data_IF_897251435314
#
_entry.id   IF_897251435314
#
_cell.length_a   1.000
_cell.length_b   1.000
_cell.length_c   1.000
_cell.angle_alpha   90.00
_cell.angle_beta   90.00
_cell.angle_gamma   90.00
#
_symmetry.space_group_name_H-M   'P 1'
#
loop_
_entity.id
_entity.type
_entity.pdbx_description
1 polymer ?
#
# COMPACT_ATOMS: atom_id res chain seq x y z
N UNK A 1 -14.66 6.64 9.61
CA UNK A 1 -14.13 6.95 8.25
C UNK A 1 -13.06 7.79 7.64
N UNK A 2 -12.33 7.63 6.74
CA UNK A 2 -11.60 8.25 6.63
C UNK A 2 -10.93 8.53 5.11
N UNK A 3 -11.25 9.77 4.52
CA UNK A 3 -10.51 9.47 3.29
C UNK A 3 -9.16 9.66 3.01
N UNK A 4 -8.18 9.30 2.52
CA UNK A 4 -7.20 9.56 2.12
C UNK A 4 -6.57 9.33 0.65
N UNK A 5 -4.99 9.22 0.63
CA UNK A 5 -4.44 9.66 -0.31
C UNK A 5 -3.57 8.04 -0.43
N UNK A 6 -3.82 6.87 -1.75
CA UNK A 6 -3.15 5.39 -1.30
C UNK A 6 -1.44 5.73 -1.34
N UNK A 7 -1.23 6.93 -1.71
CA UNK A 7 0.60 6.93 -2.08
C UNK A 7 1.16 7.46 -3.19
N UNK A 8 0.97 6.76 -4.23
CA UNK A 8 1.16 7.29 -6.13
C UNK A 8 0.85 8.36 -6.15
N UNK A 9 1.17 9.45 -6.18
CA UNK A 9 0.95 10.81 -7.57
C UNK A 9 1.57 10.72 -8.68
N UNK A 10 0.95 11.42 -9.83
CA UNK A 10 1.36 11.92 -10.95
C UNK A 10 2.10 12.87 -10.79
N UNK A 11 3.55 12.93 -11.94
CA UNK A 11 4.55 14.10 -11.89
C UNK A 11 5.36 13.79 -11.70
N UNK A 12 6.45 14.55 -11.18
CA UNK A 12 7.62 15.03 -10.18
C UNK A 12 8.35 15.67 -9.19
N UNK A 13 7.30 16.84 -9.19
CA UNK A 13 7.37 17.66 -8.26
C UNK A 13 6.77 17.42 -6.59
N UNK A 14 8.07 16.96 -5.63
CA UNK A 14 7.50 16.57 -4.38
C UNK A 14 6.66 17.34 -3.50
N UNK A 15 7.17 18.40 -3.71
CA UNK A 15 6.74 19.87 -3.41
C UNK A 15 5.04 19.79 -3.66
N UNK A 16 4.69 19.73 -5.04
CA UNK A 16 3.34 19.86 -5.46
C UNK A 16 2.88 18.92 -4.83
N UNK A 17 3.46 17.96 -5.26
CA UNK A 17 2.34 16.48 -5.02
C UNK A 17 1.96 16.60 -3.23
N UNK A 18 3.10 16.95 -2.42
CA UNK A 18 3.28 17.44 -1.17
C UNK A 18 1.76 18.44 -0.48
N UNK A 19 1.69 19.66 -1.39
CA UNK A 19 0.77 20.92 -1.16
C UNK A 19 -0.61 19.91 -1.33
N UNK A 20 -0.65 19.33 -2.55
CA UNK A 20 -2.06 18.87 -3.03
C UNK A 20 -2.74 17.78 -2.30
N UNK A 21 -1.58 16.88 -1.67
CA UNK A 21 -2.32 15.90 -0.72
C UNK A 21 -2.59 16.48 0.78
N UNK A 22 -1.63 17.41 1.52
CA UNK A 22 -1.88 18.13 2.58
C UNK A 22 -3.15 18.77 2.65
N UNK A 23 -3.46 19.33 1.08
CA UNK A 23 -5.12 20.54 0.94
C UNK A 23 -6.23 19.51 0.97
N UNK A 24 -6.22 18.45 0.12
CA UNK A 24 -7.36 17.39 -0.08
C UNK A 24 -7.66 16.22 0.85
N UNK A 25 -6.79 15.98 1.63
CA UNK A 25 -6.73 14.62 2.54
C UNK A 25 -6.83 14.69 4.29
N UNK A 26 -7.88 14.31 4.59
CA UNK A 26 -7.68 14.19 6.50
C UNK A 26 -6.30 13.67 6.62
N UNK A 27 -5.89 12.62 6.24
CA UNK A 27 -5.02 11.83 6.44
C UNK A 27 -3.70 11.62 5.52
N UNK A 28 -2.65 13.09 5.68
CA UNK A 28 -1.77 12.99 4.33
C UNK A 28 -0.91 12.04 4.31
N UNK A 29 -0.45 11.71 3.20
CA UNK A 29 0.01 10.59 3.09
C UNK A 29 1.67 10.88 2.58
N UNK A 30 2.48 10.39 2.87
CA UNK A 30 3.87 10.85 2.17
C UNK A 30 3.68 10.57 0.40
N UNK A 31 4.15 11.16 -0.31
CA UNK A 31 3.93 11.02 -1.62
C UNK A 31 4.86 10.10 -2.39
N UNK A 32 4.35 9.51 -3.03
CA UNK A 32 5.24 8.60 -3.95
C UNK A 32 5.17 9.42 -5.48
N UNK A 33 6.19 9.17 -6.26
CA UNK A 33 6.71 9.87 -7.80
C UNK A 33 7.23 8.54 -8.44
N UNK A 34 6.05 7.75 -9.06
CA UNK A 34 7.14 6.90 -9.77
C UNK A 34 7.38 7.58 -10.91
N UNK A 35 7.31 8.50 -11.49
CA UNK A 35 7.39 9.48 -13.12
C UNK A 35 8.93 10.18 -12.89
N UNK A 36 9.37 10.04 -11.49
CA UNK A 36 10.57 10.35 -11.40
C UNK A 36 11.69 9.49 -11.92
N UNK A 37 11.23 7.94 -12.17
CA UNK A 37 12.04 7.13 -12.74
C UNK A 37 12.78 6.49 -11.84
N UNK A 38 13.44 5.50 -12.09
CA UNK A 38 14.43 4.74 -11.30
C UNK A 38 14.73 4.69 -9.88
N UNK A 39 14.93 4.16 -8.88
CA UNK A 39 14.66 4.65 -7.66
C UNK A 39 13.32 5.39 -7.04
N UNK A 40 12.29 5.98 -7.69
CA UNK A 40 11.06 6.13 -7.55
C UNK A 40 10.09 5.69 -7.43
N UNK A 41 10.32 4.20 -8.20
CA UNK A 41 9.51 3.15 -8.31
C UNK A 41 9.54 2.85 -6.46
N UNK A 42 7.97 1.75 -6.57
CA UNK A 42 7.51 1.56 -5.38
C UNK A 42 8.81 -0.04 -4.90
N UNK A 43 9.69 -0.38 -5.62
CA UNK A 43 10.65 -1.17 -5.48
C UNK A 43 11.83 -0.27 -4.69
N UNK A 44 12.22 0.88 -5.83
CA UNK A 44 13.56 1.49 -5.45
C UNK A 44 13.28 2.32 -3.84
N UNK A 45 11.97 2.61 -3.80
CA UNK A 45 11.43 3.63 -2.81
C UNK A 45 11.95 2.85 -1.41
N UNK A 46 11.41 1.27 -1.47
CA UNK A 46 11.45 0.26 -0.08
C UNK A 46 12.19 0.12 -0.27
N UNK A 47 13.55 -0.20 -1.46
CA UNK A 47 14.84 -0.42 -1.29
C UNK A 47 15.43 0.64 -0.13
N UNK A 48 15.38 2.15 -0.95
CA UNK A 48 15.49 3.17 0.42
C UNK A 48 15.64 3.16 1.78
N UNK A 49 14.79 2.28 2.31
CA UNK A 49 14.26 2.02 4.03
C UNK A 49 15.19 0.97 4.16
N UNK A 50 16.21 0.02 3.49
CA UNK A 50 16.78 -0.99 4.02
C UNK A 50 18.48 -0.80 3.95
N UNK A 51 18.81 -0.17 5.66
CA UNK A 51 19.82 -0.47 5.98
C UNK A 51 20.56 -1.69 6.12
N UNK A 52 20.42 -2.29 6.09
CA UNK A 52 20.62 -3.73 6.94
C UNK A 52 21.21 -4.69 5.53
N UNK A 53 20.39 -4.51 4.53
CA UNK A 53 20.88 -5.28 3.13
C UNK A 53 21.32 -4.11 1.30
N UNK A 54 21.85 -4.56 0.86
CA UNK A 54 21.75 -3.70 -0.05
C UNK A 54 20.91 -3.88 -1.35
N UNK A 55 19.82 -3.25 -1.81
CA UNK A 55 19.87 -3.60 -3.10
C UNK A 55 19.71 -2.38 -4.15
N UNK A 56 20.52 -2.90 -5.53
CA UNK A 56 20.79 -2.22 -6.67
C UNK A 56 19.86 -2.68 -7.96
N UNK A 57 20.19 -1.61 -8.92
CA UNK A 57 19.69 -2.00 -10.48
C UNK A 57 20.70 -3.15 -10.91
N UNK A 58 19.73 -4.56 -11.30
CA UNK A 58 20.13 -5.44 -12.15
C UNK A 58 20.12 -5.03 -13.56
N UNK A 59 20.60 -6.06 -14.43
CA UNK A 59 20.29 -6.23 -15.45
C UNK A 59 18.94 -6.04 -16.14
N UNK A 60 18.20 -6.94 -15.59
CA UNK A 60 16.42 -7.07 -15.65
C UNK A 60 15.79 -6.88 -14.60
N UNK A 61 16.18 -6.85 -13.39
CA UNK A 61 15.42 -6.72 -12.08
C UNK A 61 16.09 -5.89 -11.25
N UNK A 62 15.40 -5.07 -10.09
CA UNK A 62 16.53 -4.96 -8.52
C UNK A 62 16.92 -6.26 -8.57
N UNK A 63 17.80 -5.93 -7.75
CA UNK A 63 18.77 -7.15 -7.17
C UNK A 63 19.63 -7.20 -5.76
N UNK A 64 19.81 -7.81 -4.98
CA UNK A 64 20.50 -7.91 -4.01
C UNK A 64 21.75 -7.43 -4.03
N UNK A 65 22.52 -6.69 -3.40
CA UNK A 65 24.37 -6.62 -3.59
C UNK A 65 24.84 -6.58 -2.45
N UNK A 66 26.34 -7.45 -2.47
CA UNK A 66 26.96 -7.36 -1.27
C UNK A 66 27.27 -5.89 -0.44
N UNK A 67 27.40 -5.02 -1.65
CA UNK A 67 27.78 -3.73 -1.18
C UNK A 67 27.16 -2.34 -1.78
N UNK A 68 26.71 -0.94 -1.46
CA UNK A 68 26.35 -0.37 -1.56
C UNK A 68 27.01 0.44 -2.96
N UNK A 69 26.25 0.61 -4.19
CA UNK A 69 27.00 1.14 -5.31
C UNK A 69 26.52 2.90 -5.29
N UNK A 70 26.24 3.78 -6.54
CA UNK A 70 26.27 4.64 -6.28
C UNK A 70 24.70 4.93 -6.32
N UNK A 71 24.06 3.92 -7.55
CA UNK A 71 22.59 3.96 -7.25
C UNK A 71 22.15 4.34 -6.26
N UNK A 72 22.12 2.91 -4.92
CA UNK A 72 22.06 2.79 -3.69
C UNK A 72 21.80 4.22 -3.11
N UNK A 73 23.30 4.43 -2.68
CA UNK A 73 23.73 5.73 -2.03
C UNK A 73 22.81 6.82 -2.47
N UNK A 74 21.80 7.18 -4.04
CA UNK A 74 21.71 8.22 -4.52
C UNK A 74 20.30 8.15 -3.78
N UNK A 75 20.08 6.73 -3.90
CA UNK A 75 18.13 6.37 -3.39
C UNK A 75 18.05 6.72 -2.13
N UNK A 76 19.07 6.67 -1.29
CA UNK A 76 19.17 7.11 0.40
C UNK A 76 19.03 8.28 0.29
N UNK A 77 19.90 9.10 0.03
CA UNK A 77 20.06 10.60 -0.54
C UNK A 77 18.68 11.04 -1.04
N UNK A 78 18.41 10.27 -1.90
CA UNK A 78 16.74 10.74 -2.50
C UNK A 78 15.79 10.87 -1.67
N UNK A 79 15.40 9.58 -0.82
CA UNK A 79 14.21 9.50 -0.07
C UNK A 79 14.59 10.33 1.05
N UNK A 80 15.67 10.96 1.78
CA UNK A 80 15.91 11.95 2.94
C UNK A 80 15.59 13.58 2.42
N UNK A 81 16.09 13.31 1.14
CA UNK A 81 15.64 15.01 0.78
C UNK A 81 14.09 15.10 -0.36
N UNK A 82 13.20 14.12 -0.04
CA UNK A 82 11.47 14.60 -0.51
C UNK A 82 11.06 14.13 0.82
N UNK A 83 11.92 13.57 1.97
CA UNK A 83 11.10 14.08 3.35
C UNK A 83 11.27 15.46 3.60
N UNK A 84 12.84 16.01 3.41
CA UNK A 84 12.83 17.79 3.91
C UNK A 84 11.87 18.25 2.72
N UNK A 85 11.68 18.16 1.56
CA UNK A 85 10.98 18.92 0.60
C UNK A 85 9.45 18.67 1.29
N UNK A 86 9.15 17.41 1.53
CA UNK A 86 7.79 17.88 2.33
C UNK A 86 7.83 18.02 3.45
N UNK A 87 8.36 18.48 4.21
CA UNK A 87 8.63 18.69 5.84
C UNK A 87 8.32 20.26 5.27
N UNK A 88 9.27 20.85 4.24
CA UNK A 88 9.17 22.74 4.30
C UNK A 88 7.90 22.86 3.86
N UNK A 89 7.21 22.21 3.16
CA UNK A 89 5.44 22.24 2.60
C UNK A 89 4.76 22.02 3.70
N UNK A 90 4.75 21.17 4.47
CA UNK A 90 3.65 20.94 6.31
C UNK A 90 3.90 21.34 6.80
N UNK A 91 5.17 21.41 7.30
CA UNK A 91 5.56 21.68 8.42
C UNK A 91 6.04 20.84 9.25
N UNK A 92 6.21 20.93 10.17
CA UNK A 92 6.58 20.36 11.90
C UNK A 92 5.64 19.59 12.91
N UNK A 93 4.35 20.23 12.23
CA UNK A 93 3.22 19.62 13.04
C UNK A 93 1.99 18.91 12.57
N UNK A 94 2.14 18.02 12.07
CA UNK A 94 1.06 17.28 11.47
C UNK A 94 0.85 15.70 12.23
N UNK A 95 -0.52 16.11 12.60
CA UNK A 95 -0.98 15.05 14.20
C UNK A 95 -0.82 13.70 13.25
N UNK A 96 -1.37 13.43 12.46
CA UNK A 96 -1.02 12.35 11.74
C UNK A 96 -0.83 11.70 10.11
N UNK A 97 0.48 11.18 10.21
CA UNK A 97 1.52 10.94 8.89
C UNK A 97 1.03 9.71 8.37
N UNK A 98 0.67 9.20 6.88
CA UNK A 98 0.76 8.07 6.35
C UNK A 98 2.04 7.77 5.68
N UNK A 99 2.34 6.39 6.01
CA UNK A 99 3.30 6.43 5.13
C UNK A 99 3.64 4.81 4.60
N UNK A 100 3.98 4.70 3.73
CA UNK A 100 3.99 3.56 2.94
C UNK A 100 5.05 2.79 2.13
N UNK A 101 5.34 1.42 2.15
CA UNK A 101 5.83 0.13 1.75
C UNK A 101 5.40 -0.56 0.95
N UNK A 102 6.73 -1.42 -0.23
CA UNK A 102 5.87 -2.79 -0.33
C UNK A 102 6.16 -3.57 0.87
N UNK A 103 5.22 -4.52 0.76
CA UNK A 103 5.23 -5.84 1.72
C UNK A 103 6.23 -6.81 1.24
N UNK A 104 6.59 -7.36 2.19
CA UNK A 104 7.92 -8.36 1.98
C UNK A 104 7.82 -9.57 0.47
N UNK A 105 6.62 -9.65 0.74
CA UNK A 105 6.32 -10.80 -0.39
C UNK A 105 6.25 -10.25 -1.65
N UNK A 106 5.47 -9.13 -1.81
CA UNK A 106 5.67 -8.05 -3.42
C UNK A 106 7.45 -7.96 -3.85
N UNK A 107 8.11 -7.51 -2.73
CA UNK A 107 9.15 -7.08 -2.24
C UNK A 107 10.07 -8.27 -3.19
N UNK A 108 10.24 -9.27 -2.35
CA UNK A 108 10.99 -10.44 -2.43
C UNK A 108 10.59 -10.87 -3.93
N UNK A 109 9.32 -11.21 -4.22
CA UNK A 109 8.98 -11.24 -6.08
C UNK A 109 9.96 -10.42 -6.99
N UNK A 110 9.98 -9.00 -6.31
CA UNK A 110 10.42 -7.73 -7.54
C UNK A 110 12.01 -8.06 -7.21
N UNK A 111 12.79 -8.56 -6.48
CA UNK A 111 13.99 -8.20 -6.47
C UNK A 111 14.90 -9.84 -6.82
N UNK A 112 15.89 -9.60 -7.55
CA UNK A 112 17.16 -10.61 -7.47
C UNK A 112 17.80 -10.82 -7.02
N UNK A 113 18.38 -12.53 -6.32
CA UNK A 113 19.53 -12.46 -6.13
C UNK A 113 20.64 -12.56 -7.26
N UNK A 114 21.50 -12.35 -6.37
CA UNK A 114 23.10 -12.33 -7.66
C UNK A 114 23.91 -13.64 -9.11
N UNK A 115 22.86 -14.46 -8.49
CA UNK A 115 22.22 -15.80 -9.41
C UNK A 115 21.54 -15.62 -10.45
N UNK A 116 20.52 -14.86 -10.39
CA UNK A 116 18.96 -14.35 -10.79
C UNK A 116 18.21 -14.90 -10.24
N UNK A 117 17.78 -15.88 -9.52
CA UNK A 117 17.01 -16.39 -8.77
C UNK A 117 16.05 -15.45 -8.10
N UNK A 118 14.95 -15.44 -8.16
CA UNK A 118 14.12 -14.49 -6.99
C UNK A 118 14.52 -14.78 -5.86
N UNK A 119 14.60 -13.45 -4.47
CA UNK A 119 14.40 -13.60 -3.56
C UNK A 119 13.25 -14.41 -2.59
N UNK A 120 12.37 -14.47 -3.39
CA UNK A 120 10.63 -15.22 -2.84
C UNK A 120 11.55 -17.07 -3.20
N UNK A 121 12.18 -16.96 -4.09
CA UNK A 121 12.61 -18.56 -4.14
C UNK A 121 14.01 -19.29 -2.80
N UNK A 122 14.51 -18.27 -2.26
CA UNK A 122 15.21 -18.61 -1.21
C UNK A 122 14.82 -18.28 0.31
N UNK A 123 14.63 -19.28 1.30
CA UNK A 123 13.58 -19.30 2.53
C UNK A 123 14.92 -17.82 3.60
N UNK A 124 16.35 -18.19 3.13
CA UNK A 124 17.00 -17.89 3.99
C UNK A 124 17.24 -15.91 3.24
N UNK A 125 17.34 -15.68 2.37
CA UNK A 125 17.43 -14.91 1.58
C UNK A 125 16.12 -13.65 1.97
N UNK A 126 14.92 -14.25 1.75
CA UNK A 126 13.23 -14.44 2.52
C UNK A 126 13.53 -13.34 3.72
N UNK A 127 13.71 -14.73 4.53
CA UNK A 127 13.75 -13.94 6.06
C UNK A 127 14.78 -13.23 5.79
N UNK A 128 16.02 -12.37 5.62
CA UNK A 128 16.70 -11.90 5.64
C UNK A 128 16.41 -10.04 5.36
N UNK A 129 15.81 -10.65 3.69
CA UNK A 129 15.05 -9.20 3.31
C UNK A 129 13.25 -8.90 4.16
N UNK A 130 12.57 -10.23 4.99
CA UNK A 130 11.53 -9.50 5.84
C UNK A 130 12.24 -8.72 6.62
N UNK A 131 12.95 -9.41 7.53
CA UNK A 131 14.03 -8.53 8.73
C UNK A 131 14.28 -7.29 8.84
N UNK A 132 15.29 -7.18 7.10
CA UNK A 132 15.52 -5.75 7.09
C UNK A 132 14.26 -4.64 6.91
N UNK A 133 13.70 -5.60 6.18
CA UNK A 133 11.87 -4.67 5.85
C UNK A 133 11.48 -4.04 7.33
N UNK A 134 11.15 -4.51 8.03
CA UNK A 134 10.98 -4.69 9.25
C UNK A 134 11.55 -3.42 10.39
N UNK A 135 12.43 -3.65 10.63
CA UNK A 135 13.81 -2.84 10.78
C UNK A 135 13.54 -1.50 10.05
N UNK A 136 13.91 -1.36 8.53
CA UNK A 136 13.88 -0.30 7.71
C UNK A 136 12.56 0.51 7.92
N UNK A 137 11.51 -0.17 7.94
CA UNK A 137 10.09 0.08 7.76
C UNK A 137 9.80 1.25 9.23
N UNK A 138 10.63 0.29 10.57
CA UNK A 138 9.96 1.07 11.71
C UNK A 138 10.99 2.41 11.84
N UNK A 139 12.50 2.44 11.22
CA UNK A 139 13.04 3.52 11.37
C UNK A 139 12.77 4.38 10.64
N UNK A 140 12.02 4.21 9.30
CA UNK A 140 11.66 5.11 8.43
C UNK A 140 10.17 5.66 8.96
N UNK A 141 9.48 5.13 9.79
CA UNK A 141 8.14 5.62 10.76
C UNK A 141 8.29 6.60 11.72
N UNK A 142 9.54 5.93 12.58
CA UNK A 142 10.22 7.01 13.42
C UNK A 142 10.80 8.23 13.63
N UNK A 143 11.61 8.41 11.89
CA UNK A 143 12.02 9.60 11.46
C UNK A 143 10.65 10.18 11.12
N UNK A 144 9.85 9.94 10.25
CA UNK A 144 8.96 10.68 10.11
C UNK A 144 8.13 11.30 11.19
N UNK A 145 7.53 10.22 12.33
CA UNK A 145 6.85 10.98 13.54
C UNK A 145 8.10 12.10 14.14
N UNK A 146 8.86 12.08 14.17
CA UNK A 146 9.87 13.22 15.05
C UNK A 146 10.12 14.20 13.58
N UNK A 147 10.01 13.96 12.51
CA UNK A 147 10.07 15.32 11.78
C UNK A 147 8.57 16.24 11.59
N UNK A 148 7.39 15.23 12.21
CA UNK A 148 5.94 15.94 11.63
C UNK A 148 5.31 16.24 13.37
N UNK A 149 6.04 15.59 14.35
CA UNK A 149 5.37 15.80 15.81
C UNK A 149 4.31 14.76 15.88
N UNK A 150 4.04 13.80 14.96
CA UNK A 150 2.39 13.60 14.85
C UNK A 150 2.83 11.86 14.62
N UNK A 151 1.61 11.16 15.16
CA UNK A 151 1.74 9.74 14.93
C UNK A 151 1.60 9.41 13.08
N UNK A 152 2.48 7.93 13.08
CA UNK A 152 2.29 7.68 11.44
C UNK A 152 1.75 6.65 11.52
N UNK A 153 0.86 6.64 10.16
CA UNK A 153 0.24 5.28 10.19
C UNK A 153 0.76 4.42 9.15
N UNK A 154 1.19 2.98 9.24
CA UNK A 154 1.80 2.39 7.96
C UNK A 154 1.25 1.43 7.09
N UNK A 155 1.39 1.57 5.88
CA UNK A 155 0.66 0.95 4.93
C UNK A 155 1.25 -0.03 4.19
N UNK A 156 1.39 -1.15 3.89
CA UNK A 156 2.50 -2.36 3.25
C UNK A 156 1.20 -2.47 1.56
N UNK A 157 1.80 -2.56 0.66
CA UNK A 157 1.52 -2.79 -0.27
C UNK A 157 2.01 -4.00 -1.21
N UNK A 158 1.18 -4.73 -1.28
CA UNK A 158 1.32 -6.13 -1.62
C UNK A 158 0.50 -6.88 -2.84
N UNK A 159 0.93 -6.32 -4.55
CA UNK A 159 0.31 -5.86 -5.03
C UNK A 159 0.60 -7.27 -6.07
N UNK A 160 1.73 -8.16 -5.63
CA UNK A 160 1.74 -9.59 -6.26
C UNK A 160 1.47 -10.90 -4.92
N UNK A 161 0.32 -10.44 -4.26
CA UNK A 161 0.86 -11.27 -3.40
C UNK A 161 -0.50 -12.54 -4.00
N UNK A 162 -1.48 -12.34 -4.44
CA UNK A 162 -2.50 -13.05 -5.28
C UNK A 162 -1.65 -14.36 -6.52
N UNK A 163 -0.41 -13.97 -7.01
CA UNK A 163 0.29 -14.40 -7.77
C UNK A 163 1.61 -15.15 -7.03
N UNK A 164 1.71 -15.09 -6.02
CA UNK A 164 2.80 -15.74 -4.99
C UNK A 164 1.78 -17.08 -4.48
N UNK A 165 0.70 -17.02 -3.79
CA UNK A 165 -0.35 -18.23 -3.46
C UNK A 165 -0.54 -18.86 -4.34
N UNK A 166 -0.36 -18.65 -5.28
CA UNK A 166 -1.17 -19.37 -6.59
C UNK A 166 0.19 -19.84 -7.40
N UNK A 167 1.30 -19.73 -7.13
CA UNK A 167 2.29 -19.72 -7.37
C UNK A 167 2.69 -19.62 -9.18
N UNK A 168 2.71 -18.55 -9.20
CA UNK A 168 2.54 -17.72 -10.59
C UNK A 168 3.60 -16.79 -10.94
N UNK A 169 4.63 -16.36 -9.85
CA UNK A 169 5.68 -15.57 -9.89
C UNK A 169 6.55 -16.55 -11.16
N UNK A 170 7.14 -15.86 -12.38
CA UNK A 170 8.33 -16.67 -12.89
C UNK A 170 9.84 -16.65 -12.03
N UNK A 171 10.08 -17.78 -12.51
CA UNK A 171 11.30 -17.91 -12.47
C UNK A 171 12.32 -18.07 -12.71
N UNK A 172 13.74 -18.19 -12.88
CA UNK A 172 15.09 -17.65 -13.50
C UNK A 172 14.20 -18.11 -15.20
N UNK A 173 13.36 -18.94 -16.09
CA UNK A 173 13.38 -19.18 -17.40
C UNK A 173 12.19 -19.52 -17.65
N UNK A 174 11.46 -18.80 -18.53
CA UNK A 174 10.25 -18.91 -19.02
C UNK A 174 9.43 -20.13 -18.30
N UNK A 175 9.97 -21.06 -18.36
CA UNK A 175 9.86 -22.54 -17.93
C UNK A 175 9.63 -22.91 -16.57
N UNK A 176 9.85 -22.47 -16.00
CA UNK A 176 10.10 -22.45 -14.19
C UNK A 176 9.44 -21.03 -13.71
N UNK A 177 8.59 -22.09 -12.63
CA UNK A 177 7.39 -20.80 -11.55
C UNK A 177 8.01 -21.27 -10.30
N UNK A 178 7.94 -20.31 -9.02
CA UNK A 178 7.99 -20.49 -8.13
C UNK A 178 7.24 -20.75 -7.50
N UNK A 179 7.16 -22.00 -6.34
CA UNK A 179 6.12 -22.85 -6.19
C UNK A 179 5.35 -21.79 -5.18
N UNK A 180 3.91 -22.05 -5.51
CA UNK A 180 2.71 -21.50 -4.57
C UNK A 180 3.07 -21.48 -2.72
N UNK A 181 3.03 -20.12 -2.08
CA UNK A 181 3.25 -20.17 -1.05
C UNK A 181 2.01 -20.18 -0.50
N UNK A 182 1.70 -20.63 0.76
CA UNK A 182 0.79 -21.48 1.67
C UNK A 182 -0.50 -20.01 1.92
N UNK A 183 -1.30 -19.63 2.21
CA UNK A 183 -2.15 -18.59 2.83
C UNK A 183 -1.54 -18.07 4.46
N UNK A 184 -1.66 -19.67 4.86
CA UNK A 184 -1.12 -19.20 6.14
C UNK A 184 0.29 -18.57 6.46
N UNK A 185 0.80 -19.16 5.62
CA UNK A 185 2.94 -18.46 5.64
C UNK A 185 2.62 -17.56 5.41
N UNK A 186 1.70 -16.53 4.12
CA UNK A 186 1.81 -15.57 3.84
C UNK A 186 0.65 -14.56 4.91
N UNK A 187 0.01 -15.09 5.52
CA UNK A 187 -0.55 -13.83 6.21
C UNK A 187 0.21 -14.36 8.15
N UNK A 188 1.07 -15.37 8.56
CA UNK A 188 1.54 -15.37 9.21
C UNK A 188 3.37 -14.35 9.13
N UNK A 189 3.70 -14.03 8.58
CA UNK A 189 4.96 -12.91 7.72
C UNK A 189 4.19 -11.48 7.68
N UNK A 190 2.76 -11.43 7.34
CA UNK A 190 2.29 -9.53 7.32
C UNK A 190 1.54 -9.34 8.68
N UNK A 191 1.51 -10.56 9.33
CA UNK A 191 1.07 -10.37 10.87
C UNK A 191 2.39 -9.64 11.54
N UNK A 192 3.42 -9.86 11.52
CA UNK A 192 4.82 -9.44 12.16
C UNK A 192 5.26 -8.43 12.23
N UNK A 193 4.61 -7.56 11.00
CA UNK A 193 4.45 -6.06 10.43
C UNK A 193 3.94 -5.46 11.30
N UNK A 194 2.68 -5.12 11.88
CA UNK A 194 1.62 -4.71 12.76
C UNK A 194 1.26 -3.69 11.56
N UNK A 195 0.67 -3.76 10.84
CA UNK A 195 0.52 -2.66 9.36
C UNK A 195 -1.10 -2.20 9.72
N UNK A 196 -0.93 -1.26 9.81
CA UNK A 196 -2.95 -0.35 9.45
C UNK A 196 -3.07 -0.97 8.55
N UNK A 197 -2.77 -0.72 7.71
CA UNK A 197 -2.85 -0.83 6.37
C UNK A 197 -2.73 -1.92 5.45
N UNK A 198 -3.34 -3.02 4.55
CA UNK A 198 -2.46 -3.88 3.73
C UNK A 198 -3.49 -3.79 2.43
N UNK A 199 -2.84 -3.23 1.54
CA UNK A 199 -2.93 -3.13 0.10
C UNK A 199 -2.84 -4.12 -0.70
N UNK A 200 -3.78 -4.98 -0.73
CA UNK A 200 -3.61 -6.40 -1.71
C UNK A 200 -4.86 -6.48 -2.49
N UNK A 201 -4.43 -7.90 -3.18
CA UNK A 201 -5.78 -8.64 -3.84
C UNK A 201 -6.66 -8.92 -3.36
N UNK A 202 -7.89 -9.81 -3.13
CA UNK A 202 -9.17 -9.43 -2.66
C UNK A 202 -8.76 -10.83 -2.12
N UNK A 203 -7.42 -11.63 -1.78
CA UNK A 203 -7.15 -12.63 -0.40
C UNK A 203 -8.04 -12.43 0.90
N UNK A 204 -9.16 -13.37 1.01
CA UNK A 204 -9.81 -12.90 2.27
C UNK A 204 -9.21 -13.58 3.21
N UNK A 205 -8.83 -14.68 3.28
CA UNK A 205 -7.72 -15.52 3.93
C UNK A 205 -6.74 -15.15 4.42
N UNK A 206 -5.97 -13.56 3.57
CA UNK A 206 -4.88 -12.66 4.38
C UNK A 206 -5.67 -11.00 5.01
N UNK A 207 -6.55 -11.16 4.71
CA UNK A 207 -7.51 -10.05 5.07
C UNK A 207 -6.98 -9.37 6.00
N UNK A 208 -7.13 -9.96 7.41
CA UNK A 208 -6.50 -9.82 8.60
C UNK A 208 -5.54 -9.70 9.18
N UNK A 209 -4.57 -9.49 8.22
CA UNK A 209 -2.81 -8.99 8.39
C UNK A 209 -2.62 -7.65 8.85
N UNK A 210 -3.90 -6.98 8.57
CA UNK A 210 -3.74 -5.74 9.45
C UNK A 210 -4.99 -5.16 9.30
N UNK A 211 -4.96 -4.19 10.54
CA UNK A 211 -6.03 -3.07 10.93
C UNK A 211 -7.28 -3.16 10.15
N UNK A 212 -6.73 -1.99 8.85
CA UNK A 212 -7.86 -2.31 7.53
C UNK A 212 -6.94 -2.46 6.15
N UNK A 213 -7.88 -3.71 5.71
CA UNK A 213 -7.73 -4.06 4.30
C UNK A 213 -7.97 -3.46 3.03
N UNK A 214 -7.29 -2.84 2.45
CA UNK A 214 -7.67 -1.89 1.58
C UNK A 214 -7.69 -2.93 -0.20
N UNK A 215 -9.20 -2.99 -0.81
CA UNK A 215 -9.50 -3.40 -1.60
C UNK A 215 -9.48 -2.22 -2.97
N UNK A 216 -9.01 -2.61 -4.46
CA UNK A 216 -9.82 -1.91 -5.26
C UNK A 216 -11.17 -2.74 -6.48
N UNK A 217 -12.36 -2.01 -5.45
CA UNK A 217 -13.10 -2.61 -6.77
C UNK A 217 -13.54 -2.51 -8.08
N UNK A 218 -12.72 -1.30 -8.70
CA UNK A 218 -12.58 -1.34 -9.96
C UNK A 218 -11.29 -1.95 -10.83
N UNK A 219 -10.79 -2.81 -9.82
CA UNK A 219 -9.77 -3.27 -10.50
C UNK A 219 -9.91 -4.10 -11.72
N UNK A 220 -10.10 -4.22 -12.83
CA UNK A 220 -10.07 -5.29 -14.01
C UNK A 220 -10.03 -5.99 -14.12
N UNK A 221 -8.73 -6.51 -12.75
CA UNK A 221 -8.37 -7.60 -13.06
C UNK A 221 -9.11 -8.34 -12.01
N UNK A 222 -9.35 -7.84 -10.56
CA UNK A 222 -10.18 -8.59 -9.74
C UNK A 222 -11.53 -8.08 -9.16
N UNK A 223 -12.52 -8.72 -10.10
CA UNK A 223 -13.87 -9.04 -10.07
C UNK A 223 -14.39 -8.82 -9.10
N UNK A 224 -14.70 -7.85 -7.92
CA UNK A 224 -15.11 -8.20 -6.87
C UNK A 224 -17.13 -8.21 -6.80
N UNK A 225 -17.41 -7.86 -8.12
CA UNK A 225 -19.11 -7.87 -8.33
C UNK A 225 -19.09 -9.97 -7.94
N UNK A 226 -18.44 -10.91 -7.65
CA UNK A 226 -18.57 -11.87 -7.89
C UNK A 226 -18.94 -12.33 -6.72
N UNK A 227 -19.78 -13.88 -6.34
CA UNK A 227 -20.47 -13.89 -4.83
C UNK A 227 -19.61 -14.42 -4.11
N UNK A 228 -18.26 -14.90 -4.78
CA UNK A 228 -17.24 -15.36 -3.49
C UNK A 228 -17.20 -14.08 -2.95
N UNK A 229 -16.51 -13.17 -4.01
CA UNK A 229 -16.13 -12.09 -2.79
C UNK A 229 -17.09 -11.07 -1.97
N UNK A 230 -18.12 -11.26 -2.21
CA UNK A 230 -19.23 -10.90 -1.48
C UNK A 230 -19.67 -11.65 -0.38
N UNK A 231 -19.07 -12.93 -0.32
CA UNK A 231 -19.34 -13.44 0.97
C UNK A 231 -18.31 -13.50 1.71
N UNK A 232 -16.81 -13.42 1.07
CA UNK A 232 -15.36 -13.01 1.60
C UNK A 232 -15.59 -11.10 2.50
N UNK A 233 -15.86 -10.70 1.45
CA UNK A 233 -16.40 -9.46 2.24
C UNK A 233 -17.46 -9.68 3.95
N UNK A 234 -17.93 -10.11 3.35
CA UNK A 234 -19.52 -10.35 4.38
C UNK A 234 -18.95 -10.90 5.45
N UNK A 235 -18.34 -12.23 5.60
CA UNK A 235 -17.27 -12.69 6.70
C UNK A 235 -16.70 -11.63 7.43
N UNK A 236 -15.79 -11.17 6.54
CA UNK A 236 -14.26 -10.37 6.80
C UNK A 236 -15.18 -8.98 7.72
N UNK A 237 -16.62 -8.44 7.15
CA UNK A 237 -17.01 -7.39 8.04
C UNK A 237 -18.06 -7.79 9.29
N UNK A 238 -18.30 -9.24 9.35
CA UNK A 238 -19.52 -9.79 10.92
C UNK A 238 -17.92 -10.13 11.81
N UNK A 239 -16.75 -10.53 11.10
CA UNK A 239 -15.64 -10.73 12.51
C UNK A 239 -15.35 -9.04 13.36
N UNK A 240 -15.91 -8.53 11.93
CA UNK A 240 -15.49 -6.73 12.90
C UNK A 240 -14.41 -6.24 12.17
N UNK A 241 -13.92 -6.85 11.58
CA UNK A 241 -12.90 -5.82 10.44
C UNK A 241 -12.98 -5.12 9.57
N UNK A 242 -12.06 -3.87 9.52
CA UNK A 242 -12.07 -2.63 8.76
C UNK A 242 -11.47 -2.88 7.34
N UNK A 243 -12.27 -2.13 6.46
CA UNK A 243 -12.06 -2.00 4.83
C UNK A 243 -11.94 -0.85 4.41
N UNK A 244 -10.89 -0.39 3.44
CA UNK A 244 -10.71 0.74 2.58
C UNK A 244 -11.31 0.22 1.11
N UNK A 245 -11.85 0.95 0.94
CA UNK A 245 -12.30 1.07 -0.59
C UNK A 245 -12.02 1.48 -2.05
N UNK A 246 -11.11 1.16 -3.12
CA UNK A 246 -10.64 2.10 -3.73
C UNK A 246 -11.50 2.09 -5.11
N UNK A 247 -12.12 4.04 -5.12
CA UNK A 247 -13.01 4.34 -5.50
C UNK A 247 -12.37 5.61 -6.88
N UNK A 248 -12.88 5.36 -8.13
CA UNK A 248 -12.33 6.57 -9.32
C UNK A 248 -12.82 8.16 -8.56
N UNK A 249 -13.10 8.63 -7.92
CA UNK A 249 -13.19 10.01 -7.44
C UNK A 249 -13.95 10.44 -8.37
N UNK A 250 -14.67 10.23 -9.49
CA UNK A 250 -15.51 10.90 -10.54
C UNK A 250 -16.41 11.82 -10.00
N UNK A 251 -17.25 10.90 -9.36
CA UNK A 251 -18.80 11.43 -8.65
C UNK A 251 -18.82 11.25 -7.10
N UNK A 252 -18.91 11.94 -5.97
CA UNK A 252 -18.85 11.40 -4.95
C UNK A 252 -19.88 10.97 -4.19
N UNK A 253 -21.25 11.43 -5.17
CA UNK A 253 -22.88 10.70 -4.41
C UNK A 253 -22.90 9.61 -5.34
N UNK A 254 -22.77 9.43 -6.43
CA UNK A 254 -23.02 8.38 -7.11
C UNK A 254 -21.70 7.26 -6.52
N UNK A 255 -20.53 7.45 -5.77
CA UNK A 255 -19.83 6.64 -5.34
C UNK A 255 -20.87 5.79 -3.99
N UNK A 256 -21.16 6.86 -3.28
CA UNK A 256 -21.41 6.58 -1.96
C UNK A 256 -22.72 6.07 -2.38
N UNK A 257 -23.76 6.12 -2.97
CA UNK A 257 -24.92 5.35 -3.66
C UNK A 257 -24.37 3.97 -3.45
N UNK A 258 -23.57 3.66 -4.81
CA UNK A 258 -22.83 2.57 -5.16
C UNK A 258 -22.24 1.90 -4.04
N UNK A 259 -21.54 2.44 -2.98
CA UNK A 259 -21.08 1.60 -1.88
C UNK A 259 -22.27 1.41 -1.19
N UNK A 260 -23.15 2.17 -0.68
CA UNK A 260 -24.12 1.59 0.58
C UNK A 260 -25.33 0.59 -0.56
N UNK A 261 -25.71 0.43 -1.79
CA UNK A 261 -26.34 -0.55 -2.50
C UNK A 261 -25.33 -1.55 -2.22
N UNK A 262 -23.71 -1.60 -2.54
CA UNK A 262 -23.12 -2.88 -2.54
C UNK A 262 -23.61 -3.75 -0.86
N UNK A 263 -23.50 -3.36 0.26
CA UNK A 263 -24.03 -3.04 1.15
C UNK A 263 -25.31 -4.11 1.62
N UNK A 264 -26.25 -3.53 0.81
CA UNK A 264 -27.55 -3.59 0.93
C UNK A 264 -27.88 -5.19 0.63
N UNK A 265 -26.42 -5.72 -0.42
CA UNK A 265 -27.02 -6.71 -1.71
C UNK A 265 -26.09 -7.84 -1.03
N UNK A 266 -25.01 -7.48 0.45
CA UNK A 266 -24.15 -8.74 0.76
C UNK A 266 -25.21 -8.60 2.39
N UNK A 267 -26.76 -8.16 2.66
CA UNK A 267 -27.33 -7.88 4.06
C UNK A 267 -27.00 -7.15 4.98
N UNK A 268 -25.57 -6.55 4.76
CA UNK A 268 -24.73 -5.76 5.62
C UNK A 268 -26.22 -4.32 6.17
N UNK A 269 -25.52 -4.08 7.52
CA UNK A 269 -26.25 -2.83 7.74
C UNK A 269 -25.37 -1.64 7.81
N UNK A 270 -25.97 -0.63 6.52
CA UNK A 270 -25.42 0.24 5.79
C UNK A 270 -24.22 1.28 7.47
N UNK A 271 -24.69 1.04 8.70
CA UNK A 271 -24.22 1.60 9.68
C UNK A 271 -22.55 1.38 9.79
N UNK A 272 -22.48 0.50 9.13
CA UNK A 272 -20.88 -0.40 8.95
C UNK A 272 -20.11 0.97 7.95
N UNK A 273 -20.56 1.51 7.47
CA UNK A 273 -19.81 2.51 6.05
C UNK A 273 -19.29 3.86 7.09
N UNK A 274 -19.66 3.82 7.99
CA UNK A 274 -19.46 4.90 8.95
C UNK A 274 -18.26 4.24 9.90
N UNK A 275 -18.29 3.34 10.16
CA UNK A 275 -17.45 2.95 11.44
C UNK A 275 -16.52 1.86 10.95
N UNK A 276 -16.58 1.77 9.87
CA UNK A 276 -15.97 0.00 9.54
C UNK A 276 -14.95 -0.01 7.55
N UNK A 277 -15.75 1.56 7.27
CA UNK A 277 -15.37 1.67 5.63
C UNK A 277 -14.13 2.89 5.86
N UNK A 278 -13.03 2.52 4.94
CA UNK A 278 -12.40 3.89 4.61
C UNK A 278 -12.17 3.84 2.98
N UNK A 279 -11.86 5.09 2.20
CA UNK A 279 -12.27 5.34 0.93
C UNK A 279 -11.03 5.77 0.53
N UNK A 280 -10.61 5.86 -0.70
CA UNK A 280 -8.86 6.40 -1.62
C UNK A 280 -9.08 6.58 -2.61
N UNK A 281 -8.62 6.88 -3.53
CA UNK A 281 -8.72 7.25 -5.13
C UNK A 281 -7.69 6.02 -5.49
N UNK A 282 -8.10 5.29 -6.46
CA UNK A 282 -7.24 4.26 -7.13
C UNK A 282 -6.24 4.97 -8.34
N UNK A 283 -6.81 6.29 -8.77
CA UNK A 283 -5.70 7.13 -9.35
C UNK A 283 -5.99 8.49 -8.72
N UNK A 284 -4.67 8.49 -7.84
CA UNK A 284 -4.62 10.11 -7.36
C UNK A 284 -4.69 11.06 -8.26
N UNK A 285 -4.83 12.26 -7.71
CA UNK A 285 -4.60 13.68 -8.58
C UNK A 285 -5.61 14.25 -7.60
N UNK A 286 -5.42 15.97 -7.96
CA UNK A 286 -6.06 16.87 -7.22
C UNK A 286 -7.72 16.76 -6.48
N UNK A 287 -8.10 16.36 -7.86
CA UNK A 287 -9.43 16.37 -8.18
C UNK A 287 -10.26 14.99 -7.56
N UNK A 288 -9.41 13.86 -7.56
CA UNK A 288 -9.86 12.54 -7.18
C UNK A 288 -9.79 12.56 -5.60
N UNK A 289 -8.96 13.08 -4.78
CA UNK A 289 -8.49 13.25 -3.55
C UNK A 289 -9.70 13.98 -3.40
N UNK A 290 -10.06 15.22 -3.73
CA UNK A 290 -11.37 15.59 -3.36
C UNK A 290 -12.43 14.97 -2.86
N UNK A 291 -12.87 14.40 -4.63
CA UNK A 291 -13.84 13.66 -4.22
C UNK A 291 -13.87 12.56 -3.52
N UNK A 292 -12.97 11.86 -3.34
CA UNK A 292 -12.57 10.96 -1.91
C UNK A 292 -13.57 11.29 -0.88
N UNK A 293 -12.51 12.39 -0.36
CA UNK A 293 -12.51 13.61 0.99
C UNK A 293 -14.20 14.05 0.83
N UNK A 294 -14.91 13.86 -0.34
CA UNK A 294 -16.38 13.83 -0.42
C UNK A 294 -17.45 13.02 -0.08
N UNK A 295 -17.45 11.77 -0.65
CA UNK A 295 -17.59 10.93 -0.63
C UNK A 295 -17.23 10.65 0.74
N UNK A 296 -16.57 10.35 1.68
CA UNK A 296 -16.29 9.97 2.99
C UNK A 296 -17.02 10.67 3.94
N UNK A 297 -17.03 12.03 3.33
CA UNK A 297 -17.99 13.32 4.23
C UNK A 297 -19.42 13.00 3.88
N UNK A 298 -20.20 12.52 2.98
CA UNK A 298 -21.69 11.74 2.63
C UNK A 298 -21.65 10.32 3.26
N UNK A 299 -20.88 9.71 3.21
CA UNK A 299 -21.51 8.55 3.89
C UNK A 299 -21.43 8.68 5.84
N UNK A 300 -20.37 9.68 5.55
CA UNK A 300 -20.28 9.94 7.45
C UNK A 300 -21.95 10.44 7.73
N UNK A 301 -22.17 11.56 6.96
CA UNK A 301 -23.40 12.11 7.35
C UNK A 301 -24.89 10.80 7.29
N UNK A 302 -24.78 10.82 5.49
CA UNK A 302 -26.10 10.51 5.05
C UNK A 302 -25.99 8.79 5.10
N UNK A 303 -25.45 8.09 5.47
CA UNK A 303 -25.54 6.71 5.43
C UNK A 303 -26.84 5.54 5.55
N UNK A 304 -27.81 6.26 6.34
CA UNK A 304 -29.27 5.76 6.40
C UNK A 304 -30.07 6.27 5.60
N UNK A 305 -29.74 7.29 4.75
CA UNK A 305 -30.58 7.83 3.82
C UNK A 305 -29.71 7.71 2.35
N UNK A 306 -28.99 6.97 2.13
CA UNK A 306 -28.62 6.68 0.40
C UNK A 306 -29.68 5.70 -0.49
#
# INVERSE_FOLDING_TARGET
MTGFALGPMPGTSMSEAADIIMGETELPAIPQLPERGLGSDSVGRTASMLEAITIDRGPRSWRMTARPQLLTRRTWDRLERDLDEVQQVWGESVPCVKVQALGPWSLAASIELADGHRVLSDRGAFAELSEALLHGLRAHADDVARRFHGEVVVQLDEPLLADIVAGRIPGTTDFDSIPAVADEVALETLLGFDADYLHAPPLWSIAGAATTFLVDFHSPRYRLDTPEHFDGLGEHLSEGHRIGVGISGSDARAEAIALAKHLDRIGMPRKLLVDRFDVYPVQASARTLRSVTETSSILARDAGDL
#
